data_IF_702474054327
#
_entry.id   IF_702474054327
#
_cell.length_a   1.000
_cell.length_b   1.000
_cell.length_c   1.000
_cell.angle_alpha   90.00
_cell.angle_beta   90.00
_cell.angle_gamma   90.00
#
_symmetry.space_group_name_H-M   'P 1'
#
loop_
_entity.id
_entity.type
_entity.pdbx_description
1 polymer ?
#
# COMPACT_ATOMS: atom_id res chain seq x y z
N UNK A 1 39.47 -5.21 -29.67
CA UNK A 1 38.13 -5.74 -30.62
C UNK A 1 37.21 -5.78 -29.06
N UNK A 2 35.85 -4.58 -28.98
CA UNK A 2 35.23 -4.31 -28.46
C UNK A 2 33.88 -3.90 -28.73
N UNK A 3 32.89 -5.09 -28.25
CA UNK A 3 31.89 -5.41 -28.43
C UNK A 3 30.79 -3.68 -28.56
N UNK A 4 30.42 -3.78 -29.65
CA UNK A 4 28.98 -2.72 -29.36
C UNK A 4 28.10 -3.74 -28.90
N UNK A 5 27.72 -2.68 -27.23
CA UNK A 5 26.29 -2.83 -27.32
C UNK A 5 25.41 -2.47 -27.72
N UNK A 6 24.12 -3.25 -27.94
CA UNK A 6 22.91 -2.92 -29.15
C UNK A 6 22.30 -1.68 -28.60
N UNK A 7 22.03 -0.61 -28.87
CA UNK A 7 21.55 0.70 -29.38
C UNK A 7 19.94 0.35 -29.39
N UNK A 8 19.54 0.42 -27.77
CA UNK A 8 17.93 0.30 -27.79
C UNK A 8 17.18 1.05 -28.36
N UNK A 9 16.60 0.87 -29.79
CA UNK A 9 15.74 1.33 -30.55
C UNK A 9 14.79 2.00 -29.80
N UNK A 10 14.62 3.27 -30.12
CA UNK A 10 13.17 4.34 -29.18
C UNK A 10 11.81 3.40 -29.41
N UNK A 11 11.17 2.60 -29.03
CA UNK A 11 9.75 2.57 -29.30
C UNK A 11 9.09 3.28 -29.53
N UNK A 12 8.46 3.63 -31.10
CA UNK A 12 8.04 4.12 -31.70
C UNK A 12 6.36 4.50 -30.43
N UNK A 13 6.12 5.45 -30.12
CA UNK A 13 5.02 5.61 -29.16
C UNK A 13 3.72 5.31 -30.27
N UNK A 14 3.01 4.43 -29.49
CA UNK A 14 1.52 3.85 -30.15
C UNK A 14 0.77 4.94 -30.05
N UNK A 15 0.37 5.71 -31.20
CA UNK A 15 -0.83 6.37 -31.68
C UNK A 15 -1.97 6.03 -31.44
N UNK A 16 -2.94 6.38 -30.23
CA UNK A 16 -4.45 5.68 -30.55
C UNK A 16 -5.31 6.89 -30.99
N UNK A 17 -5.83 6.52 -32.09
CA UNK A 17 -6.76 7.36 -32.77
C UNK A 17 -8.12 7.54 -32.04
N UNK A 18 -8.63 8.64 -31.12
CA UNK A 18 -10.25 8.34 -30.53
C UNK A 18 -10.76 9.09 -31.30
N UNK A 19 -12.00 8.35 -31.30
CA UNK A 19 -12.88 8.59 -32.16
C UNK A 19 -14.29 9.12 -30.85
N UNK A 20 -15.17 10.43 -31.40
CA UNK A 20 -16.15 10.90 -30.90
C UNK A 20 -17.15 10.02 -29.65
N UNK A 21 -17.12 8.58 -30.44
CA UNK A 21 -18.45 7.49 -29.95
C UNK A 21 -17.15 7.66 -28.81
N UNK A 22 -15.90 6.93 -28.75
CA UNK A 22 -15.20 6.63 -27.37
C UNK A 22 -14.83 7.59 -26.25
N UNK A 23 -14.95 9.06 -27.13
CA UNK A 23 -15.02 10.51 -25.88
C UNK A 23 -16.23 9.94 -25.32
N UNK A 24 -17.13 9.98 -26.05
CA UNK A 24 -18.76 9.85 -25.34
C UNK A 24 -19.01 8.81 -24.30
N UNK A 25 -18.47 7.18 -24.48
CA UNK A 25 -17.96 6.38 -23.55
C UNK A 25 -17.76 6.90 -22.29
N UNK A 26 -16.17 7.41 -22.53
CA UNK A 26 -15.76 7.58 -21.04
C UNK A 26 -16.67 9.06 -20.71
N UNK A 27 -16.82 9.89 -21.10
CA UNK A 27 -18.14 10.69 -20.57
C UNK A 27 -18.99 10.37 -19.66
N UNK A 28 -19.52 9.35 -20.61
CA UNK A 28 -20.72 9.14 -20.08
C UNK A 28 -20.64 7.89 -17.96
N UNK A 29 -19.27 7.42 -18.54
CA UNK A 29 -18.87 6.83 -17.67
C UNK A 29 -18.07 7.42 -16.20
N UNK A 30 -18.00 8.94 -16.47
CA UNK A 30 -17.24 9.50 -15.61
C UNK A 30 -18.47 10.26 -14.71
N UNK A 31 -19.19 10.69 -15.69
CA UNK A 31 -20.95 11.27 -15.07
C UNK A 31 -21.77 10.10 -13.90
N UNK A 32 -21.69 8.97 -14.61
CA UNK A 32 -22.48 8.31 -13.48
C UNK A 32 -21.73 7.66 -12.43
N UNK A 33 -20.28 7.44 -12.51
CA UNK A 33 -19.42 6.72 -11.48
C UNK A 33 -18.41 6.01 -11.54
N UNK A 34 -18.24 5.64 -10.50
CA UNK A 34 -17.18 4.38 -10.04
C UNK A 34 -16.96 3.88 -10.94
N UNK A 35 -17.83 2.43 -11.03
CA UNK A 35 -18.76 1.52 -11.43
C UNK A 35 -18.96 1.60 -13.18
N UNK A 36 -19.83 3.01 -13.68
CA UNK A 36 -20.09 3.01 -15.19
C UNK A 36 -18.38 3.59 -15.55
N UNK A 37 -17.41 4.21 -14.95
CA UNK A 37 -15.92 4.81 -15.25
C UNK A 37 -14.75 2.83 -15.46
N UNK A 38 -15.30 2.15 -14.49
CA UNK A 38 -14.93 0.88 -15.17
C UNK A 38 -15.14 -0.10 -16.14
N UNK A 39 -16.63 0.25 -16.61
CA UNK A 39 -17.73 -0.36 -17.78
C UNK A 39 -17.00 -0.11 -19.08
N UNK A 40 -16.97 1.55 -18.78
CA UNK A 40 -16.52 2.07 -20.07
C UNK A 40 -15.60 1.97 -20.60
N UNK A 41 -14.12 2.02 -20.01
CA UNK A 41 -12.74 1.63 -19.76
C UNK A 41 -13.23 -0.25 -20.84
N UNK A 42 -13.35 -1.09 -19.59
CA UNK A 42 -13.72 -2.33 -20.06
C UNK A 42 -14.24 -2.36 -21.65
N UNK A 43 -15.19 -1.87 -21.85
CA UNK A 43 -15.55 -1.83 -23.19
C UNK A 43 -14.91 -1.22 -24.35
N UNK A 44 -14.47 0.01 -23.75
CA UNK A 44 -13.39 0.81 -24.87
C UNK A 44 -12.07 -0.70 -24.90
N UNK A 45 -11.80 -0.83 -23.89
CA UNK A 45 -10.60 -2.12 -24.42
C UNK A 45 -11.03 -2.96 -25.28
N UNK A 46 -12.72 -3.75 -24.98
CA UNK A 46 -12.73 -4.39 -25.72
C UNK A 46 -12.93 -4.15 -27.05
N UNK A 47 -13.35 -3.28 -27.49
CA UNK A 47 -13.35 -2.77 -29.19
C UNK A 47 -12.34 -2.60 -29.68
N UNK A 48 -11.15 -1.60 -29.20
CA UNK A 48 -9.98 -1.42 -29.41
C UNK A 48 -8.36 -2.34 -29.16
N UNK A 49 -8.74 -2.75 -28.43
CA UNK A 49 -7.72 -3.47 -27.82
C UNK A 49 -6.40 -2.89 -27.06
N UNK A 50 -6.84 -1.52 -26.76
CA UNK A 50 -5.87 -1.14 -26.00
C UNK A 50 -5.90 -0.77 -24.95
N UNK A 51 -4.91 -0.58 -23.83
CA UNK A 51 -4.77 -0.45 -22.44
C UNK A 51 -5.59 0.22 -22.05
N UNK A 52 -6.14 0.15 -20.85
CA UNK A 52 -6.90 0.78 -19.85
C UNK A 52 -6.03 2.50 -19.50
N UNK A 53 -4.51 2.31 -19.80
CA UNK A 53 -3.75 3.75 -19.39
C UNK A 53 -3.69 4.73 -20.46
N UNK A 54 -4.64 4.54 -21.79
CA UNK A 54 -4.87 5.11 -22.90
C UNK A 54 -6.17 5.51 -22.57
N UNK A 55 -7.51 4.81 -21.99
CA UNK A 55 -8.81 5.79 -21.75
C UNK A 55 -8.23 6.08 -20.58
N UNK A 56 -7.32 6.36 -19.35
CA UNK A 56 -6.94 6.96 -18.30
C UNK A 56 -6.34 8.26 -18.90
N UNK A 57 -5.37 8.43 -19.90
CA UNK A 57 -4.82 9.31 -20.38
C UNK A 57 -5.43 10.75 -21.37
N UNK A 58 -6.63 9.57 -21.96
CA UNK A 58 -7.67 10.15 -22.79
C UNK A 58 -8.59 11.10 -22.11
N UNK A 59 -8.98 10.46 -21.14
CA UNK A 59 -10.00 11.02 -20.29
C UNK A 59 -9.22 12.29 -19.25
N UNK A 60 -8.28 12.06 -18.99
CA UNK A 60 -7.10 13.48 -18.27
C UNK A 60 -7.22 14.76 -19.46
N UNK A 61 -6.77 14.44 -20.70
CA UNK A 61 -7.13 15.19 -22.21
C UNK A 61 -8.20 16.39 -22.19
N UNK A 62 -9.43 15.14 -21.79
CA UNK A 62 -11.19 15.81 -22.06
C UNK A 62 -11.35 16.35 -20.19
N UNK A 63 -10.06 16.54 -19.82
CA UNK A 63 -10.64 17.40 -18.30
C UNK A 63 -11.49 16.68 -17.48
N UNK A 64 -11.95 15.26 -17.87
CA UNK A 64 -13.15 14.42 -17.02
C UNK A 64 -12.76 13.79 -15.39
N UNK A 65 -11.45 13.73 -15.15
CA UNK A 65 -10.51 13.41 -14.10
C UNK A 65 -10.66 14.77 -12.82
N UNK A 66 -11.55 14.86 -11.82
CA UNK A 66 -11.06 15.80 -10.81
C UNK A 66 -10.15 16.47 -10.78
N UNK A 67 -9.96 17.52 -10.61
CA UNK A 67 -8.68 17.92 -9.76
C UNK A 67 -8.45 17.49 -8.82
N UNK A 68 -7.33 17.17 -8.20
CA UNK A 68 -7.08 16.76 -6.67
C UNK A 68 -7.84 17.37 -6.21
N UNK A 69 -8.63 17.01 -4.79
CA UNK A 69 -9.38 17.84 -4.14
C UNK A 69 -8.53 18.36 -3.20
N UNK A 70 -7.38 17.75 -2.53
CA UNK A 70 -6.47 18.55 -1.85
C UNK A 70 -5.35 18.86 -2.51
N UNK A 71 -4.69 20.02 -2.25
CA UNK A 71 -3.42 20.89 -2.69
C UNK A 71 -2.20 19.68 -2.60
N UNK A 72 -1.59 19.27 -2.92
CA UNK A 72 -0.53 18.78 -2.52
C UNK A 72 0.24 19.65 -1.58
N UNK A 73 -0.25 18.79 -0.01
CA UNK A 73 0.74 19.04 1.12
C UNK A 73 2.26 18.83 0.65
N UNK A 74 3.04 20.27 0.94
CA UNK A 74 4.72 19.73 0.22
C UNK A 74 4.97 19.26 1.58
N UNK A 75 6.12 18.78 1.55
CA UNK A 75 6.70 18.33 2.69
C UNK A 75 7.88 19.37 2.96
N UNK A 76 7.60 19.66 3.90
CA UNK A 76 8.30 20.65 4.91
C UNK A 76 9.99 19.93 5.61
N UNK A 77 10.65 21.39 6.10
CA UNK A 77 12.10 20.97 6.72
C UNK A 77 12.06 20.07 7.66
N UNK A 78 11.10 20.16 8.71
CA UNK A 78 11.11 20.27 9.53
C UNK A 78 10.15 18.36 9.59
N UNK A 79 9.22 18.39 8.89
CA UNK A 79 9.26 16.75 8.48
C UNK A 79 10.08 15.90 7.89
N UNK A 80 10.79 16.32 7.14
CA UNK A 80 12.35 15.59 6.73
C UNK A 80 13.02 15.66 7.28
N UNK A 81 13.53 16.29 8.20
CA UNK A 81 14.46 16.18 9.32
C UNK A 81 13.70 15.13 10.53
N UNK A 82 12.16 15.16 10.60
CA UNK A 82 11.98 14.34 11.95
C UNK A 82 12.01 12.91 10.98
N UNK A 83 11.54 12.77 9.57
CA UNK A 83 12.28 11.55 8.73
C UNK A 83 13.32 11.03 9.15
N UNK A 84 14.39 11.99 8.49
CA UNK A 84 15.97 11.57 8.91
C UNK A 84 15.82 10.82 10.34
N UNK A 85 15.87 11.69 11.40
CA UNK A 85 15.83 11.15 12.80
C UNK A 85 15.53 9.94 13.35
N UNK A 86 14.19 8.95 12.17
CA UNK A 86 13.53 8.10 12.80
C UNK A 86 13.89 7.12 11.85
N UNK A 87 14.66 7.18 10.77
CA UNK A 87 14.82 6.18 9.48
C UNK A 87 15.98 5.70 10.16
N UNK A 88 15.63 4.14 10.11
CA UNK A 88 15.95 2.70 10.55
C UNK A 88 16.10 2.73 12.08
N UNK A 89 15.36 3.51 12.96
CA UNK A 89 15.18 3.19 14.19
C UNK A 89 13.97 3.09 14.31
N UNK A 90 12.71 3.90 13.95
CA UNK A 90 10.93 3.50 14.67
C UNK A 90 10.46 2.83 13.08
N UNK A 91 9.53 2.10 13.45
CA UNK A 91 8.37 1.51 12.17
C UNK A 91 8.08 2.91 11.48
N UNK A 92 7.78 2.63 9.86
CA UNK A 92 7.56 3.42 9.34
C UNK A 92 6.07 3.96 9.78
N UNK A 93 5.43 2.94 10.03
CA UNK A 93 4.18 3.61 10.32
C UNK A 93 3.94 4.72 11.63
N UNK A 94 4.54 4.25 12.85
CA UNK A 94 4.98 5.16 14.02
C UNK A 94 5.38 6.57 13.25
N UNK A 95 6.59 6.81 12.06
CA UNK A 95 6.94 7.95 11.80
C UNK A 95 5.64 8.30 10.84
N UNK A 96 5.06 7.78 10.07
CA UNK A 96 3.82 8.63 8.97
C UNK A 96 2.81 9.00 10.31
N UNK A 97 2.61 8.79 11.55
CA UNK A 97 1.36 9.03 12.25
C UNK A 97 2.12 10.61 12.80
N UNK A 98 3.39 10.33 13.20
CA UNK A 98 4.44 11.90 13.78
C UNK A 98 4.36 12.87 12.74
N UNK A 99 4.40 12.62 10.94
CA UNK A 99 4.22 13.10 10.68
C UNK A 99 3.09 13.76 10.06
N UNK A 100 2.09 12.95 10.41
CA UNK A 100 0.72 12.92 10.04
C UNK A 100 0.66 12.85 8.13
N UNK A 101 0.65 11.60 7.68
CA UNK A 101 0.94 11.70 6.50
C UNK A 101 0.84 9.52 6.34
N UNK A 102 0.18 9.72 5.44
CA UNK A 102 0.36 8.03 4.57
C UNK A 102 2.09 7.49 4.84
N UNK A 103 1.51 5.95 5.15
CA UNK A 103 3.14 5.36 5.24
C UNK A 103 3.36 5.52 3.71
N UNK A 104 2.82 5.27 2.61
CA UNK A 104 3.71 5.00 1.08
C UNK A 104 3.73 6.57 1.15
N UNK A 105 3.24 8.00 1.73
CA UNK A 105 4.26 9.57 1.31
C UNK A 105 5.34 9.26 1.85
N UNK A 106 5.51 8.30 2.86
CA UNK A 106 6.67 8.76 3.97
C UNK A 106 7.84 7.80 3.34
N UNK A 107 7.49 6.77 2.81
CA UNK A 107 8.22 5.96 1.93
C UNK A 107 8.30 5.98 0.78
N UNK A 108 7.94 7.04 0.24
CA UNK A 108 8.65 7.29 -1.17
C UNK A 108 9.34 8.85 -0.46
N UNK A 109 9.30 9.56 0.06
CA UNK A 109 9.92 10.84 0.87
C UNK A 109 11.30 10.19 1.27
N UNK A 110 11.28 9.09 2.21
CA UNK A 110 12.44 8.85 2.44
C UNK A 110 13.70 8.42 1.84
N UNK A 111 13.14 7.46 0.91
CA UNK A 111 13.47 6.99 -0.56
C UNK A 111 14.23 8.51 -1.27
N UNK A 112 13.51 9.69 -1.64
CA UNK A 112 13.93 10.99 -2.02
C UNK A 112 15.24 11.47 -1.30
N UNK A 113 14.89 11.22 0.22
CA UNK A 113 15.81 12.78 0.89
C UNK A 113 16.99 11.53 1.18
N UNK A 114 16.95 10.15 1.28
CA UNK A 114 18.36 9.59 2.13
C UNK A 114 18.50 8.44 0.61
N UNK A 115 18.20 8.79 -0.69
CA UNK A 115 18.88 8.06 -1.91
C UNK A 115 18.30 6.81 -1.74
N UNK A 116 19.09 6.18 -2.62
CA UNK A 116 18.31 4.12 -2.45
C UNK A 116 19.25 3.68 -1.71
N UNK A 117 20.06 3.95 -0.97
CA UNK A 117 21.08 3.65 -0.08
C UNK A 117 20.70 3.68 1.59
N UNK A 118 19.33 4.55 1.71
CA UNK A 118 18.68 4.51 2.96
C UNK A 118 17.79 3.29 3.19
N UNK A 119 18.42 1.99 3.53
CA UNK A 119 17.53 1.22 3.51
C UNK A 119 16.34 1.43 4.72
N UNK A 120 15.04 1.79 4.43
CA UNK A 120 13.97 2.27 5.03
C UNK A 120 14.18 0.23 5.97
N UNK A 121 14.65 0.35 6.85
CA UNK A 121 14.81 -1.10 7.85
C UNK A 121 13.42 -1.69 7.60
N UNK A 122 13.28 -2.96 6.86
CA UNK A 122 11.77 -3.42 6.75
C UNK A 122 11.62 -4.23 7.78
N UNK A 123 10.33 -3.64 8.76
CA UNK A 123 9.84 -4.76 9.86
C UNK A 123 10.19 -4.43 11.36
N UNK A 124 9.29 -5.22 11.73
CA UNK A 124 9.32 -4.73 13.54
C UNK A 124 10.41 -5.74 14.20
N UNK A 125 11.36 -4.94 15.47
CA UNK A 125 12.11 -5.93 16.03
C UNK A 125 11.41 -6.54 17.09
N UNK A 126 12.19 -7.70 17.88
CA UNK A 126 11.07 -8.26 18.93
C UNK A 126 10.64 -7.62 20.04
N UNK A 127 11.60 -6.09 20.18
CA UNK A 127 11.38 -5.61 21.56
C UNK A 127 10.25 -4.50 21.01
N UNK A 128 10.24 -4.17 19.61
CA UNK A 128 9.06 -3.17 18.94
C UNK A 128 8.17 -4.00 19.20
N UNK A 129 7.92 -4.97 18.87
CA UNK A 129 6.57 -5.74 18.31
C UNK A 129 6.00 -5.96 20.02
N UNK A 130 7.09 -6.90 20.89
CA UNK A 130 6.49 -6.27 22.69
C UNK A 130 5.65 -5.47 23.24
N UNK A 131 6.48 -4.49 22.90
CA UNK A 131 5.93 -2.95 22.95
C UNK A 131 4.16 -2.71 22.44
N UNK A 132 4.34 -2.75 21.27
CA UNK A 132 3.63 -2.90 20.50
C UNK A 132 2.09 -3.46 21.08
N UNK A 133 2.48 -4.96 21.28
CA UNK A 133 0.89 -5.56 21.64
C UNK A 133 1.19 -6.13 23.21
N UNK A 134 1.81 -5.00 24.01
CA UNK A 134 2.11 -4.93 25.76
C UNK A 134 2.43 -6.14 26.10
N UNK A 135 2.80 -7.43 25.58
CA UNK A 135 3.69 -8.12 26.01
C UNK A 135 4.96 -7.67 26.28
N UNK A 136 5.33 -9.32 27.31
CA UNK A 136 7.10 -9.63 27.53
C UNK A 136 7.74 -9.91 26.09
N UNK A 137 9.12 -9.23 25.59
CA UNK A 137 9.94 -10.06 24.84
C UNK A 137 10.09 -11.39 25.06
N UNK A 138 10.10 -11.78 25.92
CA UNK A 138 10.21 -13.53 26.22
C UNK A 138 9.14 -14.34 25.46
N UNK A 139 7.93 -13.56 25.51
CA UNK A 139 7.14 -13.92 24.83
C UNK A 139 7.14 -14.15 23.01
N UNK A 140 7.54 -12.47 22.81
CA UNK A 140 7.72 -13.22 21.01
C UNK A 140 8.82 -14.15 20.90
N UNK A 141 9.81 -13.91 21.59
CA UNK A 141 11.01 -14.66 21.58
C UNK A 141 10.72 -16.08 21.35
N UNK A 142 9.24 -16.87 22.39
CA UNK A 142 8.95 -18.11 22.20
C UNK A 142 8.08 -18.26 21.34
N UNK A 143 7.26 -17.58 20.40
CA UNK A 143 6.85 -17.39 19.09
C UNK A 143 7.57 -18.06 18.22
N UNK A 144 8.82 -16.90 18.56
CA UNK A 144 9.59 -17.38 17.22
C UNK A 144 10.65 -18.73 17.34
N UNK A 145 10.76 -19.18 18.65
CA UNK A 145 11.57 -20.22 18.80
C UNK A 145 9.75 -21.74 18.26
N UNK A 146 9.08 -21.52 19.05
CA UNK A 146 7.83 -22.61 18.44
C UNK A 146 7.42 -22.15 16.84
N UNK A 147 8.47 -21.49 15.55
CA UNK A 147 7.97 -21.28 14.47
C UNK A 147 6.78 -20.58 13.92
N UNK A 148 6.03 -20.30 15.25
CA UNK A 148 4.76 -19.76 15.06
C UNK A 148 5.17 -17.87 14.04
N UNK A 149 6.03 -17.47 15.02
CA UNK A 149 6.14 -16.11 14.02
C UNK A 149 7.47 -16.00 13.09
N UNK A 150 7.57 -15.69 12.61
CA UNK A 150 8.78 -15.63 11.08
C UNK A 150 9.62 -14.22 11.37
N UNK A 151 10.95 -14.26 10.68
CA UNK A 151 11.08 -12.93 10.52
C UNK A 151 12.91 -13.30 10.16
N UNK A 152 13.80 -12.13 9.90
CA UNK A 152 15.06 -12.63 9.00
C UNK A 152 16.10 -11.51 10.23
N UNK A 153 17.27 -11.90 10.02
CA UNK A 153 18.08 -11.31 10.51
C UNK A 153 18.47 -10.22 9.56
N UNK A 154 18.68 -8.84 9.85
CA UNK A 154 18.94 -8.56 9.18
C UNK A 154 20.78 -7.50 9.64
N UNK A 155 21.56 -7.80 8.73
CA UNK A 155 23.30 -7.64 9.19
C UNK A 155 24.02 -7.71 8.57
N UNK A 156 25.03 -8.15 9.24
CA UNK A 156 26.32 -8.94 8.41
C UNK A 156 27.02 -10.18 9.60
N UNK A 157 25.80 -10.60 10.10
CA UNK A 157 26.85 -11.34 11.55
C UNK A 157 27.57 -11.43 12.22
N UNK A 158 26.76 -9.87 12.92
CA UNK A 158 27.73 -9.53 14.21
C UNK A 158 26.34 -9.94 15.03
N UNK A 159 27.02 -9.40 16.21
CA UNK A 159 26.38 -10.21 17.47
C UNK A 159 25.07 -9.11 17.94
N UNK A 160 25.02 -7.94 16.96
CA UNK A 160 24.60 -6.67 17.31
C UNK A 160 23.35 -7.13 15.99
N UNK A 161 23.05 -7.63 15.26
CA UNK A 161 22.10 -8.03 14.34
C UNK A 161 20.88 -8.25 14.68
N UNK A 162 19.52 -7.22 14.46
CA UNK A 162 18.70 -7.26 15.04
C UNK A 162 17.71 -8.22 13.81
N UNK A 163 16.89 -8.86 14.52
CA UNK A 163 16.00 -10.22 14.13
C UNK A 163 14.95 -9.09 14.21
N UNK A 164 14.26 -8.74 12.54
CA UNK A 164 13.28 -8.61 12.13
C UNK A 164 12.47 -9.28 11.77
N UNK A 165 11.15 -8.70 12.31
CA UNK A 165 9.89 -9.55 11.35
C UNK A 165 8.75 -8.50 10.60
N UNK A 166 8.96 -9.33 9.57
CA UNK A 166 8.09 -8.52 7.98
C UNK A 166 6.72 -7.92 8.47
N UNK A 167 6.26 -7.24 7.92
CA UNK A 167 5.04 -6.66 8.11
C UNK A 167 3.49 -7.64 7.51
N UNK A 168 4.55 -8.69 6.62
CA UNK A 168 3.54 -9.84 6.38
C UNK A 168 3.59 -10.82 7.59
N UNK A 169 4.86 -11.44 7.92
CA UNK A 169 5.46 -12.21 8.49
C UNK A 169 4.40 -12.11 9.69
N UNK A 170 3.88 -10.74 10.06
CA UNK A 170 3.49 -10.52 11.56
C UNK A 170 2.20 -10.65 11.31
N UNK A 171 1.28 -10.34 10.28
CA UNK A 171 -0.06 -10.55 9.39
C UNK A 171 -0.50 -12.02 9.61
N UNK A 172 0.51 -12.51 8.87
CA UNK A 172 0.52 -14.29 8.90
C UNK A 172 0.43 -14.69 10.50
N UNK A 173 1.26 -14.44 11.21
CA UNK A 173 1.31 -14.57 12.54
C UNK A 173 -0.47 -14.20 13.58
N UNK A 174 -0.93 -13.19 12.98
CA UNK A 174 -1.91 -12.69 13.53
C UNK A 174 -3.01 -13.49 13.35
N UNK A 175 -3.05 -13.93 11.79
CA UNK A 175 -4.01 -14.54 11.01
C UNK A 175 -4.26 -16.29 11.58
N UNK A 176 -2.70 -16.77 12.20
CA UNK A 176 -2.91 -18.53 12.74
C UNK A 176 -3.07 -18.25 13.65
N UNK A 177 -2.88 -17.15 14.53
CA UNK A 177 -2.44 -17.76 15.98
C UNK A 177 -3.48 -16.20 16.81
N UNK A 178 -4.70 -16.04 16.43
CA UNK A 178 -5.65 -15.15 16.84
C UNK A 178 -5.67 -14.85 18.59
N UNK A 179 -5.78 -16.30 18.76
CA UNK A 179 -5.68 -16.59 20.68
C UNK A 179 -4.80 -15.62 20.99
N UNK A 180 -3.24 -15.40 20.48
CA UNK A 180 -2.20 -15.33 21.00
C UNK A 180 -2.49 -13.62 21.25
N UNK A 181 -3.83 -12.85 20.18
CA UNK A 181 -3.68 -11.11 20.21
C UNK A 181 -4.91 -10.71 21.49
N UNK A 182 -4.02 -10.83 22.75
CA UNK A 182 -4.52 -9.84 23.57
C UNK A 182 -4.89 -8.09 23.05
N UNK A 183 -5.89 -8.12 22.08
CA UNK A 183 -5.93 -6.49 21.60
C UNK A 183 -6.68 -5.46 23.00
N UNK A 184 -6.83 -5.79 23.90
CA UNK A 184 -6.80 -4.89 24.93
C UNK A 184 -5.44 -5.04 25.50
N UNK A 185 -4.56 -5.24 25.79
CA UNK A 185 -3.00 -4.50 26.22
C UNK A 185 -2.17 -4.22 24.79
N UNK A 186 -3.04 -3.92 23.76
CA UNK A 186 -1.70 -3.22 22.92
C UNK A 186 -1.98 -1.53 22.86
N UNK A 187 -1.12 -1.33 22.84
CA UNK A 187 -1.17 0.16 22.43
C UNK A 187 -1.56 0.28 21.22
N UNK A 188 -2.14 1.93 21.70
CA UNK A 188 -2.72 2.80 20.65
C UNK A 188 -2.10 2.55 18.81
N UNK A 189 -1.07 2.50 18.98
CA UNK A 189 0.47 2.57 17.89
C UNK A 189 -0.50 0.85 17.56
N UNK A 190 -0.32 0.12 18.12
CA UNK A 190 -0.47 -1.54 18.14
C UNK A 190 -1.65 -1.54 16.91
N UNK A 191 -2.37 -1.16 17.78
CA UNK A 191 -4.08 -1.45 17.35
C UNK A 191 -4.41 -1.12 16.07
N UNK A 192 -3.76 0.30 15.75
CA UNK A 192 -3.58 0.99 14.81
C UNK A 192 -3.09 0.32 13.08
N UNK A 193 -2.17 -0.02 13.68
CA UNK A 193 -1.49 -1.23 12.64
C UNK A 193 -2.13 -2.37 12.28
N UNK A 194 -2.83 -2.58 13.02
CA UNK A 194 -3.03 -3.80 12.89
C UNK A 194 -4.85 -3.67 12.22
N UNK A 195 -5.25 -2.72 12.62
CA UNK A 195 -6.24 -1.82 11.60
C UNK A 195 -6.15 -1.25 10.03
N UNK A 196 -4.62 -0.60 10.32
CA UNK A 196 -4.48 -0.68 8.52
C UNK A 196 -3.99 -1.90 7.91
N UNK A 197 -3.33 -3.01 8.61
CA UNK A 197 -2.95 -3.91 7.56
C UNK A 197 -4.29 -4.80 7.55
N UNK A 198 -5.18 -4.81 8.20
CA UNK A 198 -6.61 -5.63 7.49
C UNK A 198 -7.03 -5.04 6.53
N UNK A 199 -6.92 -3.03 7.55
CA UNK A 199 -8.20 -2.54 6.78
C UNK A 199 -7.87 -2.15 4.80
N UNK A 200 -6.54 -2.27 5.06
CA UNK A 200 -5.93 -2.34 3.51
C UNK A 200 -7.16 -3.80 2.62
N UNK A 201 -7.07 -4.60 3.13
CA UNK A 201 -7.83 -6.07 3.20
C UNK A 201 -9.17 -5.28 2.66
N UNK A 202 -9.77 -4.57 3.55
CA UNK A 202 -11.09 -4.66 3.88
C UNK A 202 -11.30 -3.34 2.53
N UNK A 203 -10.51 -2.07 2.21
CA UNK A 203 -11.34 -1.34 0.90
C UNK A 203 -11.68 -1.65 -0.11
N UNK A 204 -11.26 -3.34 -0.43
CA UNK A 204 -11.61 -3.64 -1.58
C UNK A 204 -12.79 -4.55 -2.01
N UNK A 205 -13.40 -4.91 -1.03
CA UNK A 205 -14.25 -5.69 -0.59
C UNK A 205 -15.74 -5.35 0.54
N UNK A 206 -15.89 -4.12 0.57
CA UNK A 206 -17.48 -3.84 1.44
C UNK A 206 -17.93 -2.87 0.00
N UNK A 207 -19.10 -4.03 -0.46
CA UNK A 207 -20.24 -3.48 -1.48
C UNK A 207 -21.74 -3.36 -0.31
N UNK A 208 -21.65 -2.14 0.68
CA UNK A 208 -23.09 -1.87 0.77
C UNK A 208 -24.60 -2.14 0.23
N UNK A 209 -25.17 -3.50 0.06
CA UNK A 209 -26.01 -3.74 -0.40
C UNK A 209 -26.24 -4.49 -1.72
N UNK A 210 -26.81 -5.69 -0.53
CA UNK A 210 -27.63 -6.86 -1.87
C UNK A 210 -28.45 -7.56 -0.87
N UNK A 211 -29.31 -6.91 -0.73
CA UNK A 211 -30.32 -7.57 -0.05
C UNK A 211 -31.70 -8.69 -0.58
N UNK A 212 -30.60 -9.88 -0.56
CA UNK A 212 -31.85 -10.80 -0.89
C UNK A 212 -33.71 -10.58 -0.35
N UNK A 213 -34.28 -9.76 -1.04
CA UNK A 213 -35.56 -10.35 -1.10
C UNK A 213 -35.93 -11.35 -1.71
N UNK A 214 -35.88 -12.51 -1.11
CA UNK A 214 -36.49 -13.70 -1.30
C UNK A 214 -37.91 -14.01 -1.35
N UNK A 215 -38.51 -14.41 -2.55
CA UNK A 215 -39.84 -15.22 -2.80
C UNK A 215 -40.56 -15.30 -1.58
N UNK A 216 -41.76 -14.33 -1.49
CA UNK A 216 -42.66 -14.99 -0.41
C UNK A 216 -43.36 -15.89 -1.60
N UNK A 217 -43.81 -17.58 -0.93
CA UNK A 217 -44.61 -18.39 -1.72
C UNK A 217 -45.37 -18.88 -0.47
N UNK A 218 -46.79 -19.05 -1.26
CA UNK A 218 -47.71 -19.00 0.01
C UNK A 218 -48.27 -20.43 -0.13
N UNK A 219 -48.83 -21.07 1.46
CA UNK A 219 -49.08 -21.74 1.74
C UNK A 219 -50.61 -21.23 2.65
#
# INVERSE_FOLDING_TARGET
MNATSPTLSPQKRRQYVWTPHLDALLEQGYRTGRASRRFAFSRIQKLTGWPRQACWDRARKLGLTARRSSPLRRWSTEEDQCLRNMAGTRNIWVIAQKVNRSVGAVRIRLRRINGSSARVREGTTKTELAEMMGRRRRAVQSWIDLGWLKGHYEGKQRSDDSFRISDRDLYEFCRTHPEELLFHRWTREGLEWFLSVIGVSSRTDWIPGEERGGRVVEV
#
